data_IF_115246317506
#
_entry.id   IF_115246317506
#
_cell.length_a   1.000
_cell.length_b   1.000
_cell.length_c   1.000
_cell.angle_alpha   90.00
_cell.angle_beta   90.00
_cell.angle_gamma   90.00
#
_symmetry.space_group_name_H-M   'P 1'
#
loop_
_entity.id
_entity.type
_entity.pdbx_description
1 polymer ?
#
# COMPACT_ATOMS: atom_id res chain seq x y z
N UNK A 1 17.08 2.79 17.51
CA UNK A 1 18.40 3.35 17.72
C UNK A 1 19.52 2.99 16.42
N UNK A 2 19.67 1.50 16.42
CA UNK A 2 20.30 1.30 15.19
C UNK A 2 19.60 1.92 13.71
N UNK A 3 18.56 1.34 13.51
CA UNK A 3 17.38 1.93 12.21
C UNK A 3 17.61 2.85 11.85
N UNK A 4 17.52 3.47 13.05
CA UNK A 4 17.45 5.29 13.09
C UNK A 4 18.86 5.78 12.08
N UNK A 5 19.81 5.60 12.61
CA UNK A 5 21.12 5.60 11.88
C UNK A 5 21.15 4.84 10.54
N UNK A 6 20.45 4.03 10.29
CA UNK A 6 20.53 3.57 8.79
C UNK A 6 19.88 4.40 7.70
N UNK A 7 18.40 4.68 8.49
CA UNK A 7 17.37 5.76 8.03
C UNK A 7 18.30 7.26 7.54
N UNK A 8 18.43 7.63 8.19
CA UNK A 8 19.16 9.60 8.65
C UNK A 8 20.37 9.66 8.26
N UNK A 9 21.92 8.71 7.28
CA UNK A 9 22.63 9.32 7.48
C UNK A 9 23.51 9.71 6.04
N UNK A 10 22.75 10.04 4.91
CA UNK A 10 22.90 10.76 4.00
C UNK A 10 21.53 11.33 3.33
N UNK A 11 22.13 12.46 2.24
CA UNK A 11 21.05 12.62 1.07
C UNK A 11 20.35 11.79 0.29
N UNK A 12 21.16 11.12 -0.26
CA UNK A 12 20.41 9.66 -0.73
C UNK A 12 19.76 8.42 0.34
N UNK A 13 19.87 8.56 1.36
CA UNK A 13 19.33 7.58 2.23
C UNK A 13 17.79 8.44 2.36
N UNK A 14 17.92 9.25 2.66
CA UNK A 14 16.91 10.66 3.06
C UNK A 14 16.08 10.35 1.71
N UNK A 15 16.07 10.77 1.11
CA UNK A 15 15.50 10.85 -0.49
C UNK A 15 14.71 9.72 -0.74
N UNK A 16 15.39 8.53 -0.72
CA UNK A 16 14.71 7.37 -0.43
C UNK A 16 13.83 6.77 0.35
N UNK A 17 14.09 7.29 1.34
CA UNK A 17 13.10 7.11 2.59
C UNK A 17 11.90 7.89 1.96
N UNK A 18 12.25 8.98 1.62
CA UNK A 18 11.12 9.98 1.67
C UNK A 18 9.92 8.93 0.52
N UNK A 19 10.49 8.87 -0.72
CA UNK A 19 9.80 8.26 -1.53
C UNK A 19 9.70 7.05 -1.42
N UNK A 20 9.50 6.04 -0.60
CA UNK A 20 9.34 5.16 -0.35
C UNK A 20 7.76 5.46 0.26
N UNK A 21 8.24 6.51 1.84
CA UNK A 21 6.83 7.02 2.21
C UNK A 21 5.96 7.52 0.96
N UNK A 22 6.17 8.32 0.08
CA UNK A 22 5.19 8.83 -0.65
C UNK A 22 4.63 7.63 -1.70
N UNK A 23 5.25 6.45 -1.98
CA UNK A 23 4.64 5.28 -2.33
C UNK A 23 3.53 4.85 -1.71
N UNK A 24 4.21 4.74 0.01
CA UNK A 24 3.14 4.12 0.57
C UNK A 24 1.31 5.20 0.72
N UNK A 25 2.10 6.15 0.84
CA UNK A 25 1.12 7.41 0.67
C UNK A 25 -0.17 7.38 -0.67
N UNK A 26 0.08 7.07 -1.84
CA UNK A 26 0.25 6.67 -3.12
C UNK A 26 -0.66 6.05 -2.82
N UNK A 27 -0.59 4.65 -2.51
CA UNK A 27 -1.01 3.40 -2.05
C UNK A 27 -2.47 3.19 -1.14
N UNK A 28 -1.86 4.32 0.11
CA UNK A 28 -3.64 4.70 0.92
C UNK A 28 -4.47 5.62 0.08
N UNK A 29 -4.16 6.31 -0.77
CA UNK A 29 -5.00 7.04 -1.31
C UNK A 29 -5.83 6.27 -2.68
N UNK A 30 -5.41 5.41 -3.01
CA UNK A 30 -6.04 4.68 -4.27
C UNK A 30 -6.94 3.48 -3.55
N UNK A 31 -6.34 3.18 -2.05
CA UNK A 31 -7.45 2.05 -1.61
C UNK A 31 -8.65 3.30 -1.14
N UNK A 32 -8.65 4.15 -0.89
CA UNK A 32 -9.85 4.85 -0.25
C UNK A 32 -10.32 5.44 -1.33
N UNK A 33 -9.93 5.87 -2.34
CA UNK A 33 -10.96 6.04 -3.52
C UNK A 33 -11.49 4.98 -4.36
N UNK A 34 -10.44 3.56 -4.05
CA UNK A 34 -10.91 2.73 -4.56
C UNK A 34 -13.01 2.60 -3.96
N UNK A 35 -12.51 2.11 -1.94
CA UNK A 35 -13.45 2.26 -1.83
C UNK A 35 -14.65 3.19 -1.84
N UNK A 36 -14.75 4.59 -2.17
CA UNK A 36 -15.65 5.61 -2.34
C UNK A 36 -15.91 5.73 -3.73
N UNK A 37 -15.24 4.59 -4.80
CA UNK A 37 -15.66 4.32 -6.03
C UNK A 37 -16.98 3.06 -6.01
N UNK A 38 -16.57 2.12 -4.65
CA UNK A 38 -17.46 1.14 -4.37
C UNK A 38 -18.87 1.18 -4.27
N UNK A 39 -18.68 2.45 -2.52
CA UNK A 39 -19.76 2.76 -2.22
C UNK A 39 -20.47 3.61 -3.03
N UNK A 40 -19.98 4.54 -3.85
CA UNK A 40 -20.69 5.49 -4.48
C UNK A 40 -21.35 5.07 -5.68
N UNK A 41 -20.61 3.49 -6.20
CA UNK A 41 -20.83 2.99 -7.90
C UNK A 41 -20.13 4.24 -8.59
N UNK A 42 -19.51 4.59 -8.51
CA UNK A 42 -18.77 5.70 -9.40
C UNK A 42 -17.42 5.00 -9.95
N UNK A 43 -18.03 4.77 -11.57
CA UNK A 43 -17.15 4.44 -12.57
C UNK A 43 -15.82 5.64 -12.90
N UNK A 44 -15.71 6.68 -12.51
CA UNK A 44 -14.55 7.11 -12.73
C UNK A 44 -13.15 7.34 -11.72
N UNK A 45 -14.10 7.21 -10.87
CA UNK A 45 -13.12 6.97 -9.41
C UNK A 45 -12.31 5.69 -9.61
N UNK A 46 -12.94 4.61 -10.25
CA UNK A 46 -12.60 3.33 -10.60
C UNK A 46 -10.64 4.25 -11.85
N UNK A 47 -11.25 4.61 -12.70
CA UNK A 47 -10.36 5.26 -13.40
C UNK A 47 -9.14 6.08 -12.88
N UNK A 48 -9.49 6.89 -11.76
CA UNK A 48 -8.12 7.51 -10.84
C UNK A 48 -7.42 6.50 -10.37
N UNK A 49 -8.36 5.62 -9.89
CA UNK A 49 -7.53 4.57 -9.00
C UNK A 49 -6.28 3.60 -9.51
N UNK A 50 -6.61 3.61 -11.52
CA UNK A 50 -5.73 3.05 -12.69
C UNK A 50 -4.54 4.18 -12.74
N UNK A 51 -5.01 5.43 -12.42
CA UNK A 51 -4.02 6.34 -13.49
C UNK A 51 -2.71 6.51 -12.21
N UNK A 52 -3.71 6.34 -10.84
CA UNK A 52 -2.47 6.41 -9.56
C UNK A 52 -1.76 5.53 -9.35
N UNK A 53 -1.66 4.33 -9.79
CA UNK A 53 -0.75 3.21 -9.90
C UNK A 53 0.75 3.71 -11.38
N UNK A 54 0.07 4.59 -12.73
CA UNK A 54 1.30 5.27 -13.21
C UNK A 54 2.28 5.82 -12.16
N UNK A 55 1.74 6.65 -11.82
CA UNK A 55 2.44 7.65 -10.66
C UNK A 55 2.89 6.98 -9.79
N UNK A 56 2.51 5.90 -8.84
CA UNK A 56 2.72 4.77 -7.99
C UNK A 56 4.25 4.05 -8.73
N UNK A 57 4.36 3.38 -10.18
CA UNK A 57 5.23 2.85 -10.83
C UNK A 57 6.65 3.56 -10.78
N UNK A 58 6.02 4.98 -11.05
CA UNK A 58 7.05 6.00 -11.58
C UNK A 58 7.94 6.01 -10.15
N UNK A 59 7.23 6.52 -8.95
CA UNK A 59 8.06 6.39 -7.53
C UNK A 59 8.76 5.13 -7.47
N UNK A 60 8.35 4.23 -7.66
CA UNK A 60 9.05 2.77 -7.51
C UNK A 60 10.58 2.52 -8.21
N UNK A 61 10.23 2.97 -9.78
CA UNK A 61 11.37 3.06 -10.66
C UNK A 61 12.78 4.16 -10.00
N UNK A 62 11.89 4.77 -9.35
CA UNK A 62 13.26 5.55 -8.86
C UNK A 62 13.85 5.71 -7.43
N UNK A 63 12.88 4.89 -6.50
CA UNK A 63 13.40 4.36 -5.59
C UNK A 63 14.57 3.34 -5.88
N UNK A 64 13.87 2.21 -6.66
CA UNK A 64 15.10 1.85 -6.87
C UNK A 64 16.30 1.81 -7.94
N UNK A 65 16.23 2.96 -8.72
CA UNK A 65 17.29 3.80 -9.38
C UNK A 65 18.19 3.98 -8.20
N UNK A 66 17.68 4.98 -7.47
CA UNK A 66 18.63 5.61 -6.33
C UNK A 66 19.15 4.48 -5.16
N UNK A 67 18.53 3.28 -5.00
CA UNK A 67 19.43 2.34 -4.06
C UNK A 67 20.41 1.83 -4.82
N UNK A 68 20.45 1.53 -6.24
CA UNK A 68 21.33 0.93 -7.25
C UNK A 68 22.71 1.94 -7.32
N UNK A 69 22.31 3.63 -7.18
CA UNK A 69 23.15 4.45 -7.25
C UNK A 69 23.60 4.83 -5.93
N UNK A 70 23.78 3.46 -4.61
CA UNK A 70 24.60 3.59 -3.85
C UNK A 70 23.70 4.31 -2.39
N UNK A 71 22.27 4.31 -2.63
CA UNK A 71 22.09 4.68 -1.02
C UNK A 71 22.13 3.64 -0.64
N UNK A 72 22.09 3.77 1.00
CA UNK A 72 22.13 2.07 2.24
C UNK A 72 23.46 1.30 1.49
N UNK A 73 23.59 0.76 3.04
CA UNK A 73 24.23 0.01 3.36
C UNK A 73 23.75 -1.61 2.29
N UNK A 74 24.65 -2.59 1.13
CA UNK A 74 24.74 -3.02 0.16
C UNK A 74 24.00 -4.38 1.11
N UNK A 75 23.96 -4.87 2.17
CA UNK A 75 22.96 -6.08 2.87
C UNK A 75 21.18 -5.91 3.14
N UNK A 76 21.00 -4.32 2.97
CA UNK A 76 20.08 -3.67 3.33
C UNK A 76 19.17 -3.80 1.82
N UNK A 77 19.70 -3.44 0.96
CA UNK A 77 19.38 -2.76 -0.39
C UNK A 77 18.43 -4.05 -0.67
N UNK A 78 18.53 -5.32 -0.98
CA UNK A 78 17.67 -6.16 -1.27
C UNK A 78 16.39 -6.75 -0.49
N UNK A 79 16.45 -6.06 0.80
CA UNK A 79 14.96 -6.48 1.32
C UNK A 79 14.73 -4.43 1.19
N UNK A 80 14.92 -3.44 1.02
CA UNK A 80 14.35 -2.66 0.53
C UNK A 80 13.52 -2.48 -1.05
N UNK A 81 14.15 -2.89 -1.90
CA UNK A 81 13.56 -3.35 -3.14
C UNK A 81 12.53 -4.14 -2.92
N UNK A 82 12.67 -5.49 -2.38
CA UNK A 82 11.46 -6.63 -2.07
C UNK A 82 10.41 -5.63 -1.18
N UNK A 83 10.49 -4.81 -0.19
CA UNK A 83 9.62 -4.33 0.36
C UNK A 83 8.82 -3.39 -0.38
N UNK A 84 9.68 -2.34 -1.48
CA UNK A 84 9.27 -1.63 -2.31
C UNK A 84 7.84 -2.70 -3.85
N UNK A 85 8.84 -3.15 -4.03
CA UNK A 85 7.91 -4.39 -4.80
C UNK A 85 6.85 -4.86 -4.37
N UNK A 86 6.79 -5.62 -3.08
CA UNK A 86 5.47 -6.06 -2.21
C UNK A 86 4.69 -4.47 -2.56
N UNK A 87 4.80 -3.77 -2.12
CA UNK A 87 3.90 -2.43 -2.07
C UNK A 87 3.17 -2.12 -3.38
N UNK A 88 4.15 -2.66 -4.24
CA UNK A 88 3.57 -2.29 -5.89
C UNK A 88 3.01 -3.32 -6.33
N UNK A 89 3.23 -4.56 -6.06
CA UNK A 89 2.08 -5.76 -6.29
C UNK A 89 0.68 -5.61 -5.70
N UNK A 90 0.72 -4.87 -4.12
CA UNK A 90 -0.83 -5.01 -3.72
C UNK A 90 -1.34 -3.48 -4.73
N UNK A 91 -1.03 -2.62 -5.45
CA UNK A 91 -1.25 -1.28 -6.76
C UNK A 91 -1.84 -2.07 -7.69
N UNK A 92 -1.04 -3.08 -8.33
CA UNK A 92 -1.62 -3.57 -9.17
C UNK A 92 -2.66 -4.87 -9.16
N UNK A 93 -2.90 -5.35 -7.84
CA UNK A 93 -3.91 -6.01 -7.26
C UNK A 93 -5.32 -5.22 -7.56
N UNK A 94 -4.73 -3.90 -7.00
CA UNK A 94 -5.94 -3.17 -6.64
C UNK A 94 -6.34 -2.23 -7.99
N UNK A 95 -5.26 -2.16 -8.94
CA UNK A 95 -5.41 -2.13 -10.04
C UNK A 95 -6.51 -2.81 -11.70
N UNK A 96 -6.26 -4.04 -11.31
CA UNK A 96 -6.56 -4.73 -11.82
C UNK A 96 -8.20 -4.86 -11.29
N UNK A 97 -8.50 -4.82 -10.03
CA UNK A 97 -9.72 -5.10 -9.56
C UNK A 97 -10.53 -3.75 -9.70
N UNK A 98 -10.11 -2.90 -9.91
CA UNK A 98 -11.08 -1.85 -10.80
C UNK A 98 -10.78 -1.41 -11.78
N UNK A 99 -10.49 -1.87 -12.71
CA UNK A 99 -10.19 -2.61 -13.71
C UNK A 99 -11.69 -3.37 -14.51
N UNK A 100 -11.50 -4.52 -13.28
CA UNK A 100 -12.66 -5.50 -13.67
C UNK A 100 -13.82 -4.96 -13.28
N UNK A 101 -13.63 -4.03 -12.06
CA UNK A 101 -15.34 -3.37 -11.76
C UNK A 101 -15.72 -2.72 -12.94
N UNK A 102 -14.67 -2.01 -13.70
CA UNK A 102 -15.00 -1.57 -14.99
C UNK A 102 -16.32 -1.85 -15.58
N UNK A 103 -15.98 -3.53 -15.90
CA UNK A 103 -16.77 -4.06 -16.72
C UNK A 103 -17.59 -5.14 -16.68
N UNK A 104 -17.48 -5.46 -15.01
CA UNK A 104 -18.74 -6.21 -14.38
C UNK A 104 -19.33 -5.21 -13.32
N UNK A 105 -20.74 -5.16 -13.55
CA UNK A 105 -21.45 -4.29 -12.32
C UNK A 105 -21.44 -5.68 -11.20
N UNK A 106 -20.95 -5.04 -9.74
CA UNK A 106 -20.85 -6.11 -8.51
C UNK A 106 -22.48 -5.75 -7.92
N UNK A 107 -22.90 -7.26 -7.78
CA UNK A 107 -24.54 -7.48 -7.49
C UNK A 107 -24.46 -6.54 -6.16
N UNK A 108 -25.96 -5.99 -6.14
CA UNK A 108 -26.07 -5.60 -4.97
C UNK A 108 -26.15 -6.40 -3.13
N UNK A 109 -26.52 -7.08 -3.52
CA UNK A 109 -25.98 -8.04 -2.45
C UNK A 109 -24.59 -8.48 -2.17
N UNK A 110 -23.32 -8.17 -2.97
CA UNK A 110 -22.15 -8.16 -2.65
C UNK A 110 -21.58 -6.90 -2.27
N UNK A 111 -22.33 -5.43 -2.58
CA UNK A 111 -21.95 -4.46 -3.07
C UNK A 111 -21.24 -4.19 -0.97
N UNK A 112 -22.42 -4.43 -0.39
CA UNK A 112 -21.87 -3.75 0.76
C UNK A 112 -20.57 -4.57 1.52
N UNK A 113 -20.35 -5.83 1.59
CA UNK A 113 -19.22 -6.61 2.10
C UNK A 113 -17.95 -6.18 1.26
N UNK A 114 -17.94 -6.09 0.00
CA UNK A 114 -16.80 -5.78 -1.19
C UNK A 114 -16.54 -4.15 -0.20
N UNK A 115 -17.63 -3.02 0.10
CA UNK A 115 -17.18 -2.04 -0.03
C UNK A 115 -16.57 -2.03 1.44
N UNK A 116 -16.92 -2.85 2.67
CA UNK A 116 -16.32 -3.45 3.77
C UNK A 116 -15.08 -4.07 3.94
N UNK A 117 -14.76 -5.23 3.04
CA UNK A 117 -13.41 -4.94 2.27
C UNK A 117 -12.44 -4.49 2.05
N UNK A 118 -13.00 -3.42 1.26
CA UNK A 118 -12.14 -2.40 0.57
C UNK A 118 -11.38 -0.76 1.97
N UNK A 119 -12.80 -1.15 2.57
CA UNK A 119 -12.58 0.05 3.94
C UNK A 119 -11.48 -0.94 4.51
N UNK A 120 -11.48 -1.91 4.82
CA UNK A 120 -10.52 -2.67 5.67
C UNK A 120 -8.72 -2.44 5.00
N UNK A 121 -8.94 -2.79 3.79
CA UNK A 121 -7.76 -2.84 2.95
C UNK A 121 -6.91 -1.36 3.05
N UNK A 122 -8.15 -0.18 3.31
CA UNK A 122 -7.50 1.34 3.05
C UNK A 122 -6.79 1.00 4.69
N UNK A 123 -7.26 0.80 5.32
CA UNK A 123 -7.34 0.95 7.20
C UNK A 123 -5.34 0.40 7.15
N UNK A 124 -5.17 -1.10 6.77
CA UNK A 124 -4.24 -1.93 6.63
C UNK A 124 -3.25 -1.14 6.03
N UNK A 125 -3.72 -0.32 4.75
CA UNK A 125 -2.52 0.77 4.23
C UNK A 125 -1.96 1.54 5.32
N UNK A 126 -2.96 2.18 5.63
CA UNK A 126 -2.86 3.74 6.66
C UNK A 126 -1.84 2.92 7.95
N UNK A 127 -1.89 1.39 8.52
CA UNK A 127 -0.90 1.36 9.60
C UNK A 127 0.16 0.87 9.06
N UNK A 128 0.14 0.53 7.79
CA UNK A 128 1.38 0.47 7.13
C UNK A 128 2.54 1.49 6.53
N UNK A 129 1.99 2.60 6.71
CA UNK A 129 2.34 3.58 6.29
C UNK A 129 2.75 4.52 8.01
N UNK A 130 2.04 4.47 9.05
CA UNK A 130 2.30 3.97 10.06
C UNK A 130 3.62 3.60 11.08
N UNK A 131 3.59 2.11 10.19
CA UNK A 131 4.47 1.37 10.86
C UNK A 131 5.83 1.50 10.05
N UNK A 132 6.03 2.12 8.65
CA UNK A 132 7.36 2.45 7.84
C UNK A 132 8.05 3.79 8.66
N UNK A 133 7.31 4.48 9.35
CA UNK A 133 7.48 5.85 9.96
C UNK A 133 7.88 5.58 11.18
N UNK A 134 6.75 4.76 12.04
CA UNK A 134 7.71 4.27 13.17
C UNK A 134 9.09 3.92 13.24
N UNK A 135 8.87 2.50 12.27
CA UNK A 135 10.43 1.69 11.47
C UNK A 135 11.38 2.71 11.10
N UNK A 136 11.28 4.46 10.85
CA UNK A 136 12.27 5.16 11.00
C UNK A 136 12.73 5.85 12.11
N UNK A 137 11.63 5.96 12.61
CA UNK A 137 12.35 6.54 14.02
C UNK A 137 12.34 5.57 15.09
N UNK A 138 12.86 4.62 14.88
CA UNK A 138 13.41 3.37 16.15
C UNK A 138 12.65 3.06 16.68
N UNK A 139 11.17 3.37 16.65
CA UNK A 139 9.69 2.99 17.55
C UNK A 139 9.77 1.30 17.70
N UNK A 140 8.95 1.20 18.49
CA UNK A 140 8.59 -0.25 18.61
C UNK A 140 7.43 -0.56 17.56
N UNK A 141 7.07 -1.16 16.74
CA UNK A 141 6.53 -1.75 15.93
C UNK A 141 5.66 -2.88 16.14
N UNK A 142 5.47 -3.58 17.57
CA UNK A 142 5.04 -4.86 17.51
C UNK A 142 3.77 -4.68 17.84
N UNK A 143 2.99 -4.11 18.30
CA UNK A 143 1.13 -3.24 18.44
C UNK A 143 0.82 -3.08 16.94
N UNK A 144 1.21 -1.99 15.90
CA UNK A 144 1.94 -1.58 14.77
C UNK A 144 1.48 -3.01 13.76
N UNK A 145 2.19 -3.98 14.15
CA UNK A 145 1.84 -5.15 13.20
C UNK A 145 0.59 -5.77 13.55
N UNK A 146 0.44 -5.88 14.72
CA UNK A 146 -0.54 -6.44 15.21
C UNK A 146 -1.73 -6.07 15.00
N UNK A 147 -2.25 -4.48 14.47
CA UNK A 147 -3.17 -4.04 13.77
C UNK A 147 -3.42 -4.59 12.60
N UNK A 148 -2.39 -4.68 11.80
CA UNK A 148 -2.18 -5.07 10.78
C UNK A 148 -2.72 -6.71 10.00
N UNK A 149 -2.42 -7.52 10.95
CA UNK A 149 -2.73 -8.80 11.16
C UNK A 149 -4.25 -8.83 12.12
N UNK A 150 -4.74 -7.94 12.85
CA UNK A 150 -6.21 -7.54 13.07
C UNK A 150 -7.07 -7.64 11.41
N UNK A 151 -6.53 -6.67 11.05
CA UNK A 151 -7.66 -6.23 9.50
C UNK A 151 -7.46 -7.44 8.70
N UNK A 152 -6.36 -7.75 8.27
CA UNK A 152 -6.43 -8.85 7.64
C UNK A 152 -7.10 -10.34 8.00
N UNK A 153 -6.69 -10.31 8.97
CA UNK A 153 -8.32 -11.56 9.47
C UNK A 153 -9.73 -11.31 9.82
N UNK A 154 -10.10 -10.24 10.00
CA UNK A 154 -11.44 -9.46 9.76
C UNK A 154 -11.89 -9.38 8.48
N UNK A 155 -11.11 -9.60 7.15
CA UNK A 155 -11.13 -9.39 5.52
C UNK A 155 -11.29 -10.97 5.69
N UNK A 156 -10.51 -11.82 6.02
CA UNK A 156 -10.62 -13.10 5.95
C UNK A 156 -11.99 -13.79 6.62
N UNK A 157 -12.96 -12.65 7.81
CA UNK A 157 -13.64 -13.93 7.99
C UNK A 157 -14.93 -13.37 7.30
N UNK A 158 -14.86 -11.92 6.60
CA UNK A 158 -15.86 -11.49 5.12
C UNK A 158 -15.84 -12.03 4.29
N UNK A 159 -14.58 -12.81 3.81
CA UNK A 159 -14.34 -13.88 2.26
C UNK A 159 -15.29 -15.21 2.77
N UNK A 160 -15.01 -15.72 4.01
CA UNK A 160 -15.48 -16.69 4.13
C UNK A 160 -17.50 -16.54 4.04
N UNK A 161 -17.60 -15.38 4.09
CA UNK A 161 -18.99 -15.36 4.51
C UNK A 161 -19.80 -15.00 3.00
N UNK A 162 -18.91 -14.71 1.83
CA UNK A 162 -19.02 -14.11 0.31
C UNK A 162 -18.90 -15.25 -0.52
N UNK A 163 -18.05 -16.49 0.05
CA UNK A 163 -18.04 -17.67 -0.70
C UNK A 163 -19.12 -18.89 -0.19
N UNK A 164 -19.69 -18.37 0.23
CA UNK A 164 -20.97 -19.50 1.41
C UNK A 164 -22.31 -19.63 0.31
#
# INVERSE_FOLDING_TARGET
MILEKIFSHGKKERQVTEDIERHIQLLCKACRIFKDALERNDRNLMWDVIELERDADAVRRDVIAHIYEGAFLPYIRPDLCKFVEIVDEVFDGLKDTAFFSLDYELPESLREESTRIALLNFRMCEMLLISFEAMIKGEDLRDKILGIRIYEKKIDDIKLILFK
#
